data_IF_368606746358
#
_entry.id   IF_368606746358
#
_cell.length_a   1.000
_cell.length_b   1.000
_cell.length_c   1.000
_cell.angle_alpha   90.00
_cell.angle_beta   90.00
_cell.angle_gamma   90.00
#
_symmetry.space_group_name_H-M   'P 1'
#
loop_
_entity.id
_entity.type
_entity.pdbx_description
1 polymer ?
#
# COMPACT_ATOMS: atom_id res chain seq x y z
N UNK A 1 -45.96 49.98 30.33
CA UNK A 1 -44.61 49.77 29.56
C UNK A 1 -44.06 48.08 30.09
N UNK A 2 -43.96 47.36 29.26
CA UNK A 2 -43.08 46.65 29.23
C UNK A 2 -43.47 45.09 28.31
N UNK A 3 -43.06 44.67 27.49
CA UNK A 3 -43.16 43.75 26.30
C UNK A 3 -42.68 42.79 27.20
N UNK A 4 -43.20 41.51 27.02
CA UNK A 4 -42.28 40.25 27.29
C UNK A 4 -42.06 39.48 25.83
N UNK A 5 -40.85 39.46 25.60
CA UNK A 5 -40.67 38.57 23.82
C UNK A 5 -40.31 37.35 24.18
N UNK A 6 -41.80 36.56 23.20
CA UNK A 6 -41.57 35.35 23.08
C UNK A 6 -39.72 34.53 22.86
N UNK A 7 -39.31 33.61 23.87
CA UNK A 7 -37.85 33.27 23.48
C UNK A 7 -38.42 31.65 22.86
N UNK A 8 -38.65 30.99 21.51
CA UNK A 8 -38.73 29.95 21.14
C UNK A 8 -37.04 29.28 21.06
N UNK A 9 -36.79 28.86 21.79
CA UNK A 9 -35.67 27.83 21.61
C UNK A 9 -35.45 26.93 21.05
N UNK A 10 -35.26 26.87 19.60
CA UNK A 10 -34.69 25.90 18.42
C UNK A 10 -33.25 25.31 18.76
N UNK A 11 -33.71 24.28 19.19
CA UNK A 11 -32.52 23.47 19.17
C UNK A 11 -31.98 22.87 17.62
N UNK A 12 -31.32 22.88 17.05
CA UNK A 12 -30.70 22.82 16.28
C UNK A 12 -29.77 21.60 16.42
N UNK A 13 -30.33 20.68 16.53
CA UNK A 13 -29.24 18.99 16.35
C UNK A 13 -28.68 19.11 15.22
N UNK A 14 -27.50 19.11 15.11
CA UNK A 14 -26.42 19.36 14.23
C UNK A 14 -25.91 18.04 13.77
N UNK A 15 -27.14 16.56 13.03
CA UNK A 15 -26.48 15.23 13.06
C UNK A 15 -24.72 15.73 11.88
N UNK A 16 -23.76 15.16 12.77
CA UNK A 16 -22.46 15.00 12.18
C UNK A 16 -22.33 14.06 11.28
N UNK A 17 -23.07 13.46 10.08
CA UNK A 17 -23.14 12.59 9.40
C UNK A 17 -21.01 12.43 9.33
N UNK A 18 -20.47 11.11 9.60
CA UNK A 18 -18.87 11.41 9.56
C UNK A 18 -19.67 10.48 8.03
N UNK A 19 -18.74 11.77 7.10
CA UNK A 19 -18.65 11.36 5.62
C UNK A 19 -17.22 10.65 6.00
N UNK A 20 -18.03 9.11 5.46
CA UNK A 20 -16.68 8.14 4.94
C UNK A 20 -16.56 8.65 3.69
N UNK A 21 -15.66 9.20 3.09
CA UNK A 21 -15.29 10.08 2.54
C UNK A 21 -13.94 8.16 1.99
N UNK A 22 -15.02 7.86 0.85
CA UNK A 22 -14.31 6.41 0.10
C UNK A 22 -12.98 7.51 -0.45
N UNK A 23 -12.10 7.49 -0.41
CA UNK A 23 -10.41 8.36 -0.90
C UNK A 23 -10.37 7.39 -2.40
N UNK A 24 -11.57 8.03 -3.32
CA UNK A 24 -11.49 7.88 -5.07
C UNK A 24 -10.29 7.94 -5.55
N UNK A 25 -9.32 6.97 -5.24
CA UNK A 25 -8.15 6.90 -6.26
C UNK A 25 -8.40 6.65 -7.59
N UNK A 26 -7.76 7.69 -8.72
CA UNK A 26 -8.13 8.03 -10.05
C UNK A 26 -7.41 6.55 -10.50
N UNK A 27 -8.02 5.85 -11.58
CA UNK A 27 -7.21 5.31 -12.39
C UNK A 27 -5.88 4.62 -12.46
N UNK A 28 -5.44 5.96 -12.66
CA UNK A 28 -3.89 6.21 -13.51
C UNK A 28 -3.11 6.47 -11.86
N UNK A 29 -3.32 6.10 -10.04
CA UNK A 29 -3.01 6.30 -9.52
C UNK A 29 -2.99 4.56 -8.93
N UNK A 30 -3.45 3.59 -9.49
CA UNK A 30 -4.04 2.42 -8.80
C UNK A 30 -2.98 1.57 -9.28
N UNK A 31 -2.95 0.15 -8.24
CA UNK A 31 -1.68 -0.53 -8.40
C UNK A 31 -1.80 -1.28 -9.93
N UNK A 32 -0.38 -1.36 -10.62
CA UNK A 32 -0.38 -2.21 -11.76
C UNK A 32 0.97 -2.44 -11.68
N UNK A 33 1.14 -3.71 -12.03
CA UNK A 33 2.29 -4.62 -12.16
C UNK A 33 3.73 -3.95 -13.07
N UNK A 34 3.35 -3.11 -13.88
CA UNK A 34 4.60 -2.31 -14.12
C UNK A 34 5.58 -1.66 -13.20
N UNK A 35 4.76 -1.44 -12.24
CA UNK A 35 5.52 -0.37 -11.02
C UNK A 35 6.15 -1.08 -9.81
N UNK A 36 6.49 -2.71 -10.22
CA UNK A 36 6.83 -3.46 -9.43
C UNK A 36 8.05 -2.67 -9.21
N UNK A 37 8.93 -2.96 -8.27
CA UNK A 37 10.91 -2.23 -7.88
C UNK A 37 11.08 -3.70 -6.96
N UNK A 38 12.38 -4.03 -6.95
CA UNK A 38 12.75 -4.44 -6.07
C UNK A 38 13.58 -3.28 -4.75
N UNK A 39 14.01 -3.88 -3.72
CA UNK A 39 14.93 -2.96 -2.63
C UNK A 39 15.65 -4.07 -1.98
N UNK A 40 16.17 -3.49 -1.19
CA UNK A 40 17.42 -4.07 -0.27
C UNK A 40 17.39 -3.63 1.37
N UNK A 41 17.08 -4.22 2.12
CA UNK A 41 17.22 -3.94 3.26
C UNK A 41 18.40 -4.76 3.69
N UNK A 42 19.36 -3.74 4.44
CA UNK A 42 20.74 -4.14 5.09
C UNK A 42 20.88 -3.62 6.19
N UNK A 43 19.96 -2.90 6.98
CA UNK A 43 20.48 -2.72 8.08
C UNK A 43 21.27 -3.30 9.41
N UNK A 44 21.50 -2.86 10.43
CA UNK A 44 21.66 -3.36 11.62
C UNK A 44 22.86 -5.26 11.34
N UNK A 45 22.48 -6.18 11.31
CA UNK A 45 22.95 -7.58 10.90
C UNK A 45 22.35 -7.96 10.02
N UNK A 46 21.02 -7.59 9.72
CA UNK A 46 20.51 -8.45 8.39
C UNK A 46 20.69 -7.81 7.04
N UNK A 47 20.75 -8.38 5.98
CA UNK A 47 20.11 -8.23 4.78
C UNK A 47 19.22 -9.19 3.97
N UNK A 48 18.17 -9.02 3.52
CA UNK A 48 17.32 -9.45 2.37
C UNK A 48 16.92 -8.52 1.58
N UNK A 49 16.44 -8.98 -0.05
CA UNK A 49 15.80 -8.31 -1.05
C UNK A 49 14.69 -8.19 -0.43
N UNK A 50 13.36 -7.43 -1.17
CA UNK A 50 11.99 -7.33 -1.30
C UNK A 50 11.43 -6.34 -2.23
N UNK A 51 10.20 -6.56 -2.33
CA UNK A 51 9.65 -6.02 -3.50
C UNK A 51 8.01 -5.26 -3.23
N UNK A 52 8.02 -3.95 -3.58
CA UNK A 52 6.85 -3.33 -3.23
C UNK A 52 5.27 -3.84 -3.57
N UNK A 53 5.57 -5.48 -3.93
CA UNK A 53 3.80 -5.63 -4.26
C UNK A 53 3.93 -6.94 -2.77
N UNK A 54 4.38 -6.45 -2.11
CA UNK A 54 4.50 -7.35 -0.72
C UNK A 54 5.21 -8.66 -0.23
N UNK A 55 6.02 -8.72 -1.04
CA UNK A 55 6.89 -9.99 -1.19
C UNK A 55 8.03 -9.60 -0.64
N UNK A 56 8.36 -10.57 0.69
CA UNK A 56 10.10 -10.51 1.23
C UNK A 56 11.23 -11.60 1.00
N UNK A 57 12.32 -11.75 0.66
CA UNK A 57 13.28 -13.06 0.35
C UNK A 57 12.25 -13.57 -1.24
N UNK A 58 13.02 -14.06 -1.44
CA UNK A 58 12.91 -14.62 -2.90
C UNK A 58 13.69 -16.25 -3.31
N UNK A 59 13.47 -17.73 -3.28
CA UNK A 59 13.77 -18.50 -3.92
C UNK A 59 15.24 -18.73 -4.46
N UNK A 60 16.35 -18.66 -4.57
CA UNK A 60 17.03 -18.52 -5.87
C UNK A 60 17.37 -17.09 -5.84
N UNK A 61 17.35 -16.52 -5.26
CA UNK A 61 17.83 -14.65 -4.86
C UNK A 61 18.53 -14.16 -4.02
N UNK A 62 19.86 -13.76 -3.63
CA UNK A 62 20.27 -13.52 -2.78
C UNK A 62 20.15 -11.67 -2.45
N UNK A 63 20.60 -11.38 -1.26
CA UNK A 63 20.45 -11.67 0.11
C UNK A 63 18.68 -12.53 0.00
N UNK A 64 18.46 -13.53 0.63
CA UNK A 64 17.32 -14.23 1.41
C UNK A 64 17.51 -14.05 3.30
N UNK A 65 16.69 -12.95 3.75
CA UNK A 65 16.89 -13.45 5.03
C UNK A 65 18.07 -13.23 5.73
N UNK A 66 19.57 -12.93 5.20
CA UNK A 66 20.48 -13.21 5.91
C UNK A 66 21.07 -12.78 7.45
N UNK A 67 21.32 -13.70 8.40
CA UNK A 67 21.63 -13.03 9.45
C UNK A 67 23.40 -13.87 9.68
N UNK A 68 24.34 -13.35 10.42
CA UNK A 68 24.88 -11.84 10.65
C UNK A 68 24.88 -11.29 8.91
N UNK A 69 24.52 -10.15 8.41
CA UNK A 69 24.88 -9.44 7.33
C UNK A 69 26.03 -10.07 6.64
N UNK A 70 26.65 -10.41 5.66
CA UNK A 70 27.92 -10.63 5.07
C UNK A 70 28.20 -12.18 5.29
N UNK A 71 27.31 -12.62 5.83
CA UNK A 71 27.67 -14.37 6.40
C UNK A 71 27.67 -15.39 4.55
N UNK A 72 26.62 -14.63 4.28
CA UNK A 72 25.87 -15.48 2.87
C UNK A 72 24.98 -16.84 3.07
N UNK A 73 24.53 -16.59 4.91
CA UNK A 73 23.57 -17.75 5.18
C UNK A 73 21.82 -17.16 4.77
N UNK A 74 21.50 -17.89 4.28
CA UNK A 74 20.20 -17.60 4.21
C UNK A 74 19.45 -18.17 4.85
N UNK A 75 18.49 -17.43 5.44
CA UNK A 75 17.19 -18.20 6.27
C UNK A 75 15.93 -18.08 5.78
N UNK A 76 15.73 -17.55 4.50
CA UNK A 76 14.33 -17.10 4.33
C UNK A 76 14.30 -17.53 2.55
N UNK A 77 13.03 -18.20 2.48
CA UNK A 77 12.52 -18.40 1.11
C UNK A 77 11.81 -17.21 0.48
N UNK A 78 10.88 -16.96 1.41
CA UNK A 78 10.05 -15.81 0.55
C UNK A 78 8.78 -15.61 1.75
N UNK A 79 8.26 -14.52 2.20
CA UNK A 79 7.17 -14.50 2.69
C UNK A 79 6.45 -13.04 2.19
N UNK A 80 4.92 -13.49 2.50
CA UNK A 80 3.91 -12.39 1.55
C UNK A 80 2.74 -12.04 3.29
N UNK A 81 2.41 -10.91 2.88
CA UNK A 81 1.22 -10.40 3.88
C UNK A 81 0.13 -11.13 3.31
N UNK A 82 -0.97 -11.81 3.58
CA UNK A 82 -2.25 -12.60 3.41
C UNK A 82 -2.74 -11.49 3.94
N UNK A 83 -4.24 -11.16 3.39
CA UNK A 83 -5.28 -10.47 3.83
C UNK A 83 -6.49 -10.78 3.43
N UNK A 84 -7.42 -11.43 4.10
CA UNK A 84 -8.58 -12.02 3.81
C UNK A 84 -9.82 -11.28 4.41
N UNK A 85 -10.74 -11.08 3.34
CA UNK A 85 -12.29 -10.30 3.87
C UNK A 85 -13.38 -11.14 3.51
N UNK A 86 -14.27 -10.65 4.46
CA UNK A 86 -15.48 -11.60 4.02
C UNK A 86 -16.49 -10.10 3.54
N UNK A 87 -17.24 -10.96 1.93
CA UNK A 87 -17.23 -10.16 1.40
C UNK A 87 -19.16 -10.62 1.26
N UNK A 88 -19.64 -9.38 0.38
CA UNK A 88 -21.25 -9.88 -0.12
C UNK A 88 -20.95 -9.43 -1.50
N UNK A 89 -21.04 -10.50 -2.85
CA UNK A 89 -21.31 -10.00 -4.14
C UNK A 89 -22.10 -9.68 -4.54
N UNK A 90 -22.35 -9.28 -5.74
CA UNK A 90 -23.88 -8.42 -6.16
C UNK A 90 -25.06 -9.19 -5.88
N UNK A 91 -24.96 -10.68 -6.13
CA UNK A 91 -26.35 -11.73 -5.94
C UNK A 91 -26.23 -12.12 -4.32
N UNK A 92 -25.74 -11.37 -3.77
CA UNK A 92 -26.29 -10.74 -2.21
C UNK A 92 -25.32 -12.28 -0.83
N UNK A 93 -24.58 -13.64 -2.01
CA UNK A 93 -23.70 -14.16 -1.55
C UNK A 93 -22.44 -14.24 -0.90
N UNK A 94 -22.46 -14.53 0.31
CA UNK A 94 -21.49 -14.38 1.23
C UNK A 94 -20.03 -14.90 0.20
N UNK A 95 -18.99 -14.77 0.41
CA UNK A 95 -17.50 -15.11 -0.09
C UNK A 95 -16.45 -14.51 0.88
N UNK A 96 -15.52 -14.94 0.69
CA UNK A 96 -14.21 -14.60 1.27
C UNK A 96 -13.22 -14.49 0.28
N UNK A 97 -12.63 -13.03 0.47
CA UNK A 97 -11.52 -13.00 -0.65
C UNK A 97 -10.32 -12.82 -0.08
N UNK A 98 -9.12 -13.33 -0.55
CA UNK A 98 -7.68 -13.73 -0.07
C UNK A 98 -6.70 -13.13 -0.87
N UNK A 99 -6.28 -11.69 -0.56
CA UNK A 99 -5.12 -10.83 -1.07
C UNK A 99 -3.63 -11.08 -0.80
N UNK A 100 -2.95 -11.79 -1.74
CA UNK A 100 -1.42 -11.85 -1.78
C UNK A 100 -0.76 -11.04 -2.75
N UNK A 101 0.66 -11.21 -2.49
CA UNK A 101 1.71 -10.62 -3.57
C UNK A 101 2.76 -11.69 -3.43
N UNK A 102 2.70 -12.58 -3.97
CA UNK A 102 3.77 -13.73 -4.33
C UNK A 102 4.51 -13.89 -5.43
N UNK A 103 5.41 -14.42 -5.86
CA UNK A 103 6.26 -14.44 -6.79
C UNK A 103 5.20 -16.24 -7.89
N UNK A 104 4.65 -16.98 -7.23
CA UNK A 104 4.28 -18.35 -7.26
C UNK A 104 2.72 -18.36 -7.31
N UNK A 105 1.77 -19.42 -7.67
CA UNK A 105 0.77 -19.67 -7.49
C UNK A 105 -0.24 -18.89 -7.37
N UNK A 106 -0.05 -17.27 -7.74
CA UNK A 106 -0.45 -16.41 -8.06
C UNK A 106 -1.76 -16.45 -9.19
N UNK A 107 -3.59 -16.61 -9.11
CA UNK A 107 -4.38 -16.45 -10.09
C UNK A 107 -3.78 -15.12 -11.45
N UNK A 108 -3.87 -16.02 -12.64
CA UNK A 108 -3.60 -15.00 -13.55
C UNK A 108 -4.48 -14.30 -14.42
N UNK A 109 -4.82 -13.13 -14.67
CA UNK A 109 -5.78 -12.48 -15.52
C UNK A 109 -5.78 -13.32 -16.98
N UNK A 110 -6.89 -13.26 -17.76
CA UNK A 110 -6.85 -13.70 -19.25
C UNK A 110 -5.76 -13.21 -19.78
N UNK A 111 -4.84 -12.13 -19.30
CA UNK A 111 -4.02 -11.11 -20.22
C UNK A 111 -2.57 -11.66 -20.20
N UNK A 112 -2.67 -12.41 -18.98
CA UNK A 112 -1.42 -12.82 -18.41
C UNK A 112 -0.65 -11.92 -17.21
N UNK A 113 -1.91 -11.27 -16.86
CA UNK A 113 -1.00 -10.87 -15.65
C UNK A 113 -1.46 -11.05 -14.17
N UNK A 114 -0.94 -11.45 -13.33
CA UNK A 114 -1.03 -12.01 -11.78
C UNK A 114 -2.07 -10.55 -11.17
N UNK A 115 -3.53 -11.77 -10.82
CA UNK A 115 -4.35 -10.68 -9.97
C UNK A 115 -3.39 -10.80 -8.02
N UNK A 116 -3.68 -10.04 -7.42
CA UNK A 116 -2.98 -10.01 -6.40
C UNK A 116 -2.76 -8.26 -5.90
N UNK A 117 -2.02 -8.11 -5.27
CA UNK A 117 -1.49 -6.81 -4.28
C UNK A 117 -0.42 -6.33 -6.04
N UNK A 118 -0.18 -4.85 -6.33
CA UNK A 118 -0.11 -4.25 -7.31
C UNK A 118 0.14 -2.84 -6.53
N UNK A 119 2.24 -2.42 -6.81
CA UNK A 119 2.15 -1.17 -6.34
C UNK A 119 1.41 -0.47 -6.71
N UNK A 120 1.21 0.81 -6.75
CA UNK A 120 0.57 2.40 -7.08
C UNK A 120 1.94 3.28 -6.76
N UNK A 121 1.22 4.09 -8.53
CA UNK A 121 2.69 5.25 -8.65
C UNK A 121 2.84 6.13 -7.17
N UNK A 122 3.55 7.12 -7.44
CA UNK A 122 3.80 8.57 -6.61
C UNK A 122 4.76 8.21 -5.38
N UNK A 123 5.26 7.07 -5.06
CA UNK A 123 5.34 6.53 -4.00
C UNK A 123 6.97 5.75 -3.79
N UNK A 124 7.42 6.19 -5.61
CA UNK A 124 8.83 5.91 -5.58
C UNK A 124 9.69 7.01 -6.42
N UNK A 125 10.72 7.09 -6.85
CA UNK A 125 11.34 7.70 -8.14
C UNK A 125 10.91 6.95 -9.41
N UNK A 126 10.26 7.49 -10.03
CA UNK A 126 10.10 7.03 -11.58
C UNK A 126 10.73 6.77 -12.34
N UNK A 127 12.03 7.23 -12.25
CA UNK A 127 12.74 7.78 -13.52
C UNK A 127 14.69 6.66 -12.64
N UNK A 128 13.94 5.89 -11.54
CA UNK A 128 14.68 4.85 -10.98
C UNK A 128 13.85 3.71 -10.81
N UNK A 129 14.77 2.11 -10.45
CA UNK A 129 14.17 0.90 -10.61
C UNK A 129 14.53 0.45 -8.95
N UNK A 130 14.23 1.43 -8.02
CA UNK A 130 14.21 1.16 -6.84
C UNK A 130 13.00 1.86 -5.77
N UNK A 131 12.86 0.95 -5.09
CA UNK A 131 11.45 0.87 -3.74
C UNK A 131 12.68 2.41 -2.82
N UNK A 132 11.41 3.44 -2.70
CA UNK A 132 11.56 4.36 -1.89
C UNK A 132 12.29 3.89 -0.46
N UNK A 133 13.29 4.03 -0.18
CA UNK A 133 14.32 3.75 1.07
C UNK A 133 15.09 5.19 1.80
N UNK A 134 14.78 4.86 2.94
CA UNK A 134 14.95 6.61 3.92
C UNK A 134 15.90 6.90 3.83
N UNK A 135 17.41 5.94 3.31
CA UNK A 135 18.59 6.31 2.89
C UNK A 135 19.38 6.31 2.34
N UNK A 136 18.30 6.74 0.85
CA UNK A 136 18.19 6.95 -0.51
C UNK A 136 17.39 8.02 -1.22
N UNK A 137 17.49 8.92 -1.00
CA UNK A 137 16.79 10.05 -0.95
C UNK A 137 16.36 10.52 -2.80
N UNK A 138 17.21 9.76 -3.30
CA UNK A 138 17.56 9.78 -5.02
C UNK A 138 15.98 8.66 -5.46
N UNK A 139 15.57 7.58 -4.41
CA UNK A 139 14.72 6.40 -4.70
C UNK A 139 13.10 7.12 -4.67
N UNK A 140 13.14 8.52 -4.01
CA UNK A 140 12.19 9.31 -3.39
C UNK A 140 11.54 9.62 -4.52
N UNK A 141 9.92 9.77 -4.66
CA UNK A 141 9.22 10.59 -5.24
C UNK A 141 9.29 12.04 -5.28
N UNK A 142 9.27 12.97 -6.36
CA UNK A 142 9.15 14.68 -6.40
C UNK A 142 8.28 15.17 -5.14
N UNK A 143 7.16 14.60 -5.24
CA UNK A 143 6.27 14.86 -4.21
C UNK A 143 5.43 13.24 -3.72
N UNK A 144 4.97 13.34 -2.48
CA UNK A 144 4.26 11.89 -2.09
C UNK A 144 3.05 11.92 -1.90
N UNK A 145 2.72 10.95 -2.66
CA UNK A 145 1.08 11.10 -3.23
C UNK A 145 -0.01 11.21 -2.16
N UNK A 146 0.61 10.84 -0.90
CA UNK A 146 -0.36 10.95 0.20
C UNK A 146 0.03 11.61 1.12
N UNK A 147 0.60 12.99 0.86
CA UNK A 147 1.19 13.77 1.75
C UNK A 147 0.92 15.66 1.04
N UNK A 148 0.89 16.39 1.40
CA UNK A 148 0.97 17.58 1.37
C UNK A 148 2.27 18.13 0.72
N UNK A 149 2.88 19.40 0.00
CA UNK A 149 3.64 19.86 -0.41
C UNK A 149 4.93 20.30 0.64
N UNK A 150 4.74 20.00 2.20
CA UNK A 150 5.85 20.85 2.91
C UNK A 150 6.39 19.20 2.83
N UNK A 151 5.86 18.10 2.42
CA UNK A 151 6.50 16.75 2.38
C UNK A 151 7.65 16.57 1.53
N UNK A 152 7.56 17.32 0.30
CA UNK A 152 8.48 17.40 -0.99
C UNK A 152 10.21 17.34 0.28
N UNK A 153 11.00 15.97 -0.61
CA UNK A 153 12.27 16.22 0.04
C UNK A 153 12.48 15.57 1.51
N UNK A 154 11.23 15.32 1.73
CA UNK A 154 11.54 14.60 3.23
C UNK A 154 11.50 13.24 3.08
N UNK A 155 11.61 12.46 3.96
CA UNK A 155 11.23 11.04 4.20
C UNK A 155 9.64 10.66 4.86
N UNK A 156 8.76 10.22 4.26
CA UNK A 156 7.49 9.73 4.21
C UNK A 156 7.47 8.29 5.82
N UNK A 157 8.15 8.82 6.61
CA UNK A 157 8.01 8.23 7.95
C UNK A 157 6.94 7.91 8.29
N UNK A 158 6.71 6.83 9.40
CA UNK A 158 5.25 6.74 9.94
C UNK A 158 5.15 7.46 11.51
N UNK A 159 6.38 8.18 11.83
CA UNK A 159 6.63 8.66 13.14
C UNK A 159 7.40 10.41 12.41
N UNK A 160 6.96 10.90 11.35
CA UNK A 160 7.01 11.92 10.73
C UNK A 160 8.32 11.89 9.82
N UNK A 161 8.20 13.31 9.68
CA UNK A 161 9.78 13.45 8.46
C UNK A 161 11.09 12.87 8.90
N UNK A 162 10.95 11.88 9.40
CA UNK A 162 12.47 11.34 10.23
C UNK A 162 12.35 10.03 10.10
N UNK A 163 13.40 9.27 10.04
CA UNK A 163 13.77 8.12 9.83
C UNK A 163 14.01 7.10 11.27
N UNK A 164 13.03 6.34 11.68
CA UNK A 164 13.13 5.89 13.01
C UNK A 164 14.03 4.24 13.60
N UNK A 165 14.75 3.54 12.44
CA UNK A 165 15.14 2.32 12.23
C UNK A 165 16.16 2.70 11.42
N UNK A 166 17.40 1.89 11.28
CA UNK A 166 18.99 2.16 10.39
C UNK A 166 18.02 1.83 9.38
N UNK A 167 17.33 1.42 8.68
CA UNK A 167 16.92 1.62 7.25
C UNK A 167 15.05 1.63 7.41
N UNK A 168 14.28 2.22 6.57
CA UNK A 168 12.94 1.91 6.36
C UNK A 168 12.70 2.03 5.09
N UNK A 169 11.63 1.29 4.46
CA UNK A 169 10.74 1.59 3.27
C UNK A 169 9.46 1.90 2.90
N UNK A 170 8.98 2.61 2.12
CA UNK A 170 7.75 2.96 1.93
C UNK A 170 7.41 2.94 0.86
N UNK A 171 6.04 2.15 0.51
CA UNK A 171 5.19 2.21 -1.01
C UNK A 171 4.23 1.59 -0.20
N UNK A 172 2.81 1.97 -1.44
CA UNK A 172 1.30 1.79 -0.92
C UNK A 172 1.44 0.36 -2.37
N UNK A 173 0.37 -0.21 -2.11
CA UNK A 173 -0.10 -1.26 -3.00
C UNK A 173 -1.33 -1.71 -3.05
N UNK A 174 -2.64 -1.88 -3.59
CA UNK A 174 -3.60 -2.40 -4.13
C UNK A 174 -4.06 -3.48 -4.97
N UNK A 175 -5.40 -4.12 -4.90
CA UNK A 175 -5.37 -5.05 -5.17
C UNK A 175 -6.05 -4.49 -6.58
N UNK A 176 -6.03 -3.36 -7.33
CA UNK A 176 -7.22 -3.30 -8.66
C UNK A 176 -6.90 -4.25 -10.04
N UNK A 177 -5.77 -5.17 -10.13
CA UNK A 177 -5.62 -6.06 -10.91
C UNK A 177 -6.65 -7.19 -10.93
N UNK A 178 -6.78 -7.68 -9.32
CA UNK A 178 -7.83 -8.68 -9.53
C UNK A 178 -9.09 -8.44 -9.56
N UNK A 179 -9.62 -9.00 -11.14
CA UNK A 179 -10.64 -9.33 -11.48
C UNK A 179 -11.33 -10.45 -11.51
N UNK A 180 -10.92 -11.36 -10.98
CA UNK A 180 -11.31 -12.53 -10.70
C UNK A 180 -12.73 -12.51 -9.71
N UNK A 181 -12.91 -12.06 -9.41
CA UNK A 181 -14.44 -12.01 -8.35
C UNK A 181 -15.81 -10.92 -8.41
N UNK A 182 -16.70 -11.62 -8.42
CA UNK A 182 -17.81 -10.55 -8.68
C UNK A 182 -18.02 -9.98 -7.67
N UNK A 183 -17.42 -8.78 -6.88
CA UNK A 183 -17.16 -8.31 -5.98
C UNK A 183 -16.67 -6.24 -6.74
N UNK A 184 -16.96 -5.77 -6.02
CA UNK A 184 -16.77 -4.40 -6.46
C UNK A 184 -16.64 -3.58 -4.95
N UNK A 185 -16.49 -3.09 -3.92
CA UNK A 185 -16.10 -2.18 -3.28
C UNK A 185 -16.93 -1.02 -3.27
N UNK A 186 -16.50 -0.24 -4.37
CA UNK A 186 -17.06 0.63 -4.91
C UNK A 186 -17.94 1.20 -6.59
N UNK A 187 -18.64 2.51 -6.57
CA UNK A 187 -19.52 2.40 -8.10
C UNK A 187 -18.15 2.68 -9.15
N UNK A 188 -16.68 2.76 -8.72
CA UNK A 188 -15.98 3.38 -9.54
C UNK A 188 -15.08 1.73 -10.08
N UNK A 189 -14.66 0.96 -9.42
CA UNK A 189 -14.74 -0.57 -9.42
C UNK A 189 -15.48 -1.49 -10.24
N UNK A 190 -15.07 -1.58 -11.68
CA UNK A 190 -15.64 -2.39 -12.54
C UNK A 190 -14.79 -3.25 -13.40
#
# INVERSE_FOLDING_TARGET
>A
MKWTKYLIASILIFYAIPIIAQIKVPPEMRGNRKYRKQGLHNGNLVETLFWNFGEVAWWGRQPSGVWPKGSGHSYMDGITPLVVAEVRNRKGVTMHICEAGYRELMDISPEGVERGWQPRPGYFNPNQDKIAMSDDPISWPKKWADKDASWNGCWNGYFGKRTNADQESYFVMDDNSDDGSDFYPDSTDH
#
